data_IF_865923787380
#
_entry.id   IF_865923787380
#
_cell.length_a   1.000
_cell.length_b   1.000
_cell.length_c   1.000
_cell.angle_alpha   90.00
_cell.angle_beta   90.00
_cell.angle_gamma   90.00
#
_symmetry.space_group_name_H-M   'P 1'
#
loop_
_entity.id
_entity.type
_entity.pdbx_description
1 polymer ?
#
# COMPACT_ATOMS: atom_id res chain seq x y z
N UNK A 1 -17.23 -12.71 19.14
CA UNK A 1 -17.00 -12.22 17.86
C UNK A 1 -15.94 -11.77 17.47
N UNK A 2 -14.96 -12.15 16.95
CA UNK A 2 -13.41 -11.04 17.13
C UNK A 2 -13.69 -10.54 15.59
N UNK A 3 -13.27 -9.15 16.40
CA UNK A 3 -13.14 -8.01 15.64
C UNK A 3 -12.85 -7.81 14.00
N UNK A 4 -13.08 -6.80 13.27
CA UNK A 4 -12.03 -6.42 12.25
C UNK A 4 -11.30 -6.04 12.64
N UNK A 5 -9.72 -6.03 12.04
CA UNK A 5 -8.89 -4.74 11.86
C UNK A 5 -8.50 -4.17 10.90
N UNK A 6 -8.04 -3.00 10.39
CA UNK A 6 -8.40 -2.62 9.35
C UNK A 6 -6.56 -1.88 9.74
N UNK A 7 -5.31 -1.78 9.14
CA UNK A 7 -4.67 -1.24 8.73
C UNK A 7 -4.48 -0.62 7.02
N UNK A 8 -4.70 0.72 6.84
CA UNK A 8 -4.29 1.35 5.53
C UNK A 8 -2.97 1.62 5.53
N UNK A 9 -2.20 1.19 4.66
CA UNK A 9 -0.77 1.79 3.82
C UNK A 9 -0.84 2.87 2.82
N UNK A 10 -0.62 4.20 2.86
CA UNK A 10 -0.27 4.89 1.96
C UNK A 10 1.15 5.10 1.87
N UNK A 11 1.62 5.45 0.84
CA UNK A 11 3.07 5.39 -0.02
C UNK A 11 3.07 6.43 -1.28
N UNK A 12 4.14 7.27 -0.95
CA UNK A 12 4.07 8.61 -2.49
C UNK A 12 5.54 8.63 -3.00
N UNK A 13 5.53 8.24 -3.73
CA UNK A 13 6.81 8.06 -5.11
C UNK A 13 6.42 9.22 -5.90
N UNK A 14 7.63 9.44 -5.68
CA UNK A 14 8.45 10.27 -7.07
C UNK A 14 7.73 9.92 -8.64
N UNK A 15 7.23 10.62 -9.29
CA UNK A 15 7.20 10.85 -10.87
C UNK A 15 8.22 10.30 -11.93
N UNK A 16 8.72 9.37 -12.42
CA UNK A 16 9.28 8.68 -12.97
C UNK A 16 9.43 7.81 -13.84
N UNK A 17 9.90 7.78 -15.31
CA UNK A 17 9.48 6.59 -16.24
C UNK A 17 10.12 5.06 -15.72
N UNK A 18 10.68 5.36 -15.05
CA UNK A 18 11.40 3.92 -14.39
C UNK A 18 10.29 3.13 -13.25
N UNK A 19 9.91 3.80 -12.82
CA UNK A 19 8.93 3.33 -11.80
C UNK A 19 7.54 2.77 -12.36
N UNK A 20 7.49 2.83 -13.56
CA UNK A 20 5.99 1.98 -14.61
C UNK A 20 6.54 0.34 -14.07
N UNK A 21 7.75 0.29 -14.31
CA UNK A 21 8.05 -1.50 -14.47
C UNK A 21 8.04 -1.75 -12.96
N UNK A 22 8.06 -0.80 -12.05
CA UNK A 22 8.17 -1.36 -10.40
C UNK A 22 6.85 -1.39 -10.10
N UNK A 23 5.85 -0.60 -10.85
CA UNK A 23 4.16 -0.57 -10.75
C UNK A 23 3.79 -2.58 -10.97
N UNK A 24 4.07 -2.42 -12.03
CA UNK A 24 4.43 -3.64 -13.01
C UNK A 24 4.51 -4.97 -11.60
N UNK A 25 5.58 -4.57 -11.19
CA UNK A 25 6.04 -6.06 -10.56
C UNK A 25 5.02 -5.77 -9.42
N UNK A 26 4.78 -4.78 -8.37
CA UNK A 26 3.63 -4.46 -7.14
C UNK A 26 2.40 -4.73 -7.97
N UNK A 27 2.16 -4.75 -8.64
CA UNK A 27 0.65 -4.75 -9.35
C UNK A 27 0.38 -6.65 -9.48
N UNK A 28 1.30 -7.15 -9.44
CA UNK A 28 1.90 -8.73 -9.79
C UNK A 28 1.38 -9.28 -8.50
N UNK A 29 2.30 -8.86 -7.50
CA UNK A 29 1.82 -9.44 -6.30
C UNK A 29 0.84 -8.89 -5.61
N UNK A 30 -0.02 -7.82 -6.15
CA UNK A 30 -1.34 -7.26 -5.69
C UNK A 30 -2.40 -7.66 -6.85
N UNK A 31 -3.25 -8.54 -6.82
CA UNK A 31 -3.96 -8.21 -7.56
C UNK A 31 -5.34 -7.08 -7.45
N UNK A 32 -5.58 -6.46 -5.66
CA UNK A 32 -5.87 -5.43 -6.04
C UNK A 32 -5.90 -4.34 -6.72
N UNK A 33 -4.24 -3.71 -6.69
CA UNK A 33 -3.64 -3.11 -7.82
C UNK A 33 -3.89 -2.96 -9.42
N UNK A 34 -3.93 -4.25 -9.99
CA UNK A 34 -4.30 -4.25 -11.20
C UNK A 34 -4.88 -3.33 -11.96
N UNK A 35 -5.98 -2.95 -11.34
CA UNK A 35 -6.96 -1.73 -12.37
C UNK A 35 -5.94 -0.62 -12.65
N UNK A 36 -5.21 -0.32 -11.62
CA UNK A 36 -4.29 0.87 -11.98
C UNK A 36 -2.95 0.65 -12.09
N UNK A 37 -2.10 -0.10 -13.18
CA UNK A 37 -1.25 -0.50 -13.78
C UNK A 37 -1.64 -1.07 -14.97
N UNK A 38 -0.59 -1.73 -15.76
CA UNK A 38 -0.52 -1.90 -17.13
C UNK A 38 0.25 -3.54 -16.59
N UNK A 39 -0.26 -4.37 -17.01
CA UNK A 39 0.93 -5.57 -16.45
C UNK A 39 0.62 -6.45 -18.16
N UNK A 40 0.74 -6.16 -19.24
CA UNK A 40 1.15 -6.77 -20.47
C UNK A 40 2.34 -6.59 -20.65
N UNK A 41 3.07 -5.93 -19.81
CA UNK A 41 4.36 -6.08 -19.68
C UNK A 41 5.20 -6.83 -18.43
N UNK A 42 6.15 -7.51 -20.08
CA UNK A 42 7.13 -8.75 -18.97
C UNK A 42 7.47 -7.87 -17.79
N UNK A 43 8.33 -8.35 -16.77
CA UNK A 43 8.81 -8.37 -15.85
C UNK A 43 10.22 -8.24 -15.88
N UNK A 44 11.07 -7.09 -16.05
CA UNK A 44 12.66 -7.02 -15.99
C UNK A 44 13.25 -7.90 -14.80
N UNK A 45 13.99 -9.06 -15.72
CA UNK A 45 14.95 -9.67 -15.40
C UNK A 45 16.01 -9.26 -13.91
N UNK A 46 16.04 -8.03 -13.59
CA UNK A 46 16.69 -7.28 -13.00
C UNK A 46 15.65 -7.36 -11.52
N UNK A 47 14.47 -7.56 -11.34
CA UNK A 47 13.44 -7.31 -10.53
C UNK A 47 13.08 -9.04 -9.89
N UNK A 48 13.86 -9.63 -10.69
CA UNK A 48 13.80 -11.16 -10.14
C UNK A 48 14.07 -11.60 -8.67
N UNK A 49 15.08 -11.03 -7.90
CA UNK A 49 15.29 -11.46 -6.73
C UNK A 49 14.69 -10.63 -5.25
N UNK A 50 13.38 -9.43 -6.13
CA UNK A 50 12.57 -8.91 -5.60
C UNK A 50 11.29 -10.09 -5.81
N UNK A 51 10.69 -10.61 -6.65
CA UNK A 51 9.33 -11.79 -7.22
C UNK A 51 10.19 -13.02 -6.30
N UNK A 52 11.09 -13.34 -6.10
CA UNK A 52 11.65 -14.66 -5.49
C UNK A 52 11.43 -14.35 -4.21
N UNK A 53 12.00 -13.26 -3.63
CA UNK A 53 11.70 -12.99 -2.01
C UNK A 53 10.41 -13.39 -1.35
N UNK A 54 10.94 -13.86 0.38
CA UNK A 54 9.80 -14.21 0.86
C UNK A 54 8.52 -13.44 1.39
N UNK A 55 8.86 -12.15 1.06
CA UNK A 55 8.09 -10.59 1.60
C UNK A 55 6.79 -11.02 0.11
N UNK A 56 7.56 -11.08 -1.02
CA UNK A 56 6.86 -10.87 -2.24
C UNK A 56 5.79 -12.03 -2.52
N UNK A 57 6.44 -13.23 -2.05
CA UNK A 57 5.50 -14.44 -2.19
C UNK A 57 3.94 -14.42 -1.28
N UNK A 58 4.87 -13.96 0.13
CA UNK A 58 3.46 -13.66 0.92
C UNK A 58 2.64 -12.68 0.84
N UNK A 59 3.25 -11.54 0.13
CA UNK A 59 1.62 -10.53 -0.38
C UNK A 59 1.07 -11.51 -1.45
N UNK A 60 1.42 -12.13 -2.65
CA UNK A 60 1.05 -12.61 -3.76
C UNK A 60 0.18 -13.98 -2.85
N UNK A 61 0.50 -14.37 -1.93
CA UNK A 61 -0.60 -15.55 -1.27
C UNK A 61 -1.78 -14.86 -0.16
N UNK A 62 -1.45 -13.54 0.58
CA UNK A 62 -2.33 -13.18 1.11
C UNK A 62 -3.01 -12.20 0.32
N UNK A 63 -3.05 -11.72 -0.42
CA UNK A 63 -3.49 -10.38 -1.21
C UNK A 63 -5.31 -10.17 -0.83
N UNK A 64 -6.39 -11.32 -0.88
CA UNK A 64 -7.81 -11.18 -0.12
C UNK A 64 -7.57 -10.47 1.15
N UNK A 65 -7.04 -9.98 1.97
CA UNK A 65 -6.76 -9.34 3.18
C UNK A 65 -7.25 -7.73 2.26
N UNK A 66 -6.91 -7.45 0.95
CA UNK A 66 -7.27 -6.64 0.37
C UNK A 66 -8.61 -5.78 -0.10
N UNK A 67 -9.16 -7.04 -0.30
CA UNK A 67 -10.68 -6.51 -0.62
C UNK A 67 -11.37 -6.69 0.62
N UNK A 68 -11.65 -5.66 1.34
CA UNK A 68 -12.38 -5.42 2.61
C UNK A 68 -13.91 -5.72 1.69
N UNK A 69 -15.22 -6.00 2.53
CA UNK A 69 -16.51 -5.63 2.33
C UNK A 69 -16.77 -4.26 3.40
N UNK A 70 -17.52 -3.34 2.99
CA UNK A 70 -17.62 -2.30 3.59
C UNK A 70 -18.10 -2.33 5.04
N UNK A 71 -18.59 -3.41 5.32
CA UNK A 71 -19.10 -3.68 6.69
C UNK A 71 -17.79 -3.91 7.61
N UNK A 72 -16.26 -4.18 7.08
CA UNK A 72 -15.05 -4.56 7.43
C UNK A 72 -14.43 -3.73 7.73
N UNK A 73 -14.56 -2.36 7.43
CA UNK A 73 -14.13 -1.13 6.84
C UNK A 73 -14.37 -0.31 8.53
N UNK A 74 -13.44 0.53 8.85
CA UNK A 74 -13.82 1.79 9.93
C UNK A 74 -15.07 2.72 9.48
N UNK A 75 -16.04 3.11 10.40
CA UNK A 75 -16.94 3.83 10.16
C UNK A 75 -16.44 5.38 9.36
N UNK A 76 -17.23 5.92 8.42
CA UNK A 76 -17.00 7.24 7.87
C UNK A 76 -15.82 6.67 6.88
N UNK A 77 -15.37 5.66 6.23
CA UNK A 77 -14.05 5.14 5.66
C UNK A 77 -14.11 5.98 3.98
N UNK A 78 -13.52 7.09 3.79
CA UNK A 78 -14.02 7.95 2.10
C UNK A 78 -13.74 6.64 1.23
N UNK A 79 -14.20 7.11 0.21
CA UNK A 79 -14.39 5.91 -0.80
C UNK A 79 -12.72 5.63 -1.33
N UNK A 80 -12.31 6.98 -1.49
CA UNK A 80 -10.79 6.46 -2.01
C UNK A 80 -9.55 5.92 -0.85
N UNK A 81 -10.36 5.39 0.17
CA UNK A 81 -9.82 4.60 0.66
C UNK A 81 -10.20 2.92 1.19
N UNK A 82 -11.21 2.94 0.31
CA UNK A 82 -12.19 1.12 0.48
C UNK A 82 -11.33 -0.03 -0.47
N UNK A 83 -10.20 0.56 -1.21
CA UNK A 83 -9.47 -0.27 -2.33
C UNK A 83 -8.51 0.35 -2.19
N UNK A 84 -7.54 -0.81 -2.66
CA UNK A 84 -5.80 -0.42 -3.26
C UNK A 84 -5.86 0.14 -4.71
N UNK A 85 -5.15 1.14 -4.75
CA UNK A 85 -4.93 2.07 -5.89
C UNK A 85 -3.83 2.63 -5.92
N UNK A 86 -3.01 2.89 -7.41
CA UNK A 86 -2.22 3.70 -7.66
C UNK A 86 -2.71 4.88 -8.33
N UNK A 87 -2.50 6.25 -7.91
CA UNK A 87 -3.30 7.47 -8.34
C UNK A 87 -1.82 8.26 -8.32
N UNK A 88 -2.39 9.57 -9.67
CA UNK A 88 -1.04 10.28 -9.64
C UNK A 88 -1.69 11.48 -8.78
N UNK A 89 -1.12 12.07 -8.12
CA UNK A 89 -1.64 13.46 -7.25
C UNK A 89 -0.29 14.50 -6.92
N UNK A 90 -0.62 15.49 -7.43
CA UNK A 90 -0.63 16.99 -7.08
C UNK A 90 -0.14 17.51 -5.62
N UNK A 91 1.09 17.49 -4.99
CA UNK A 91 1.43 18.21 -3.61
C UNK A 91 2.55 18.96 -4.26
N UNK A 92 2.03 20.19 -3.36
CA UNK A 92 2.87 21.36 -3.35
C UNK A 92 3.50 21.57 -4.88
N UNK A 93 2.75 21.86 -5.78
CA UNK A 93 3.75 21.66 -7.27
C UNK A 93 4.12 20.59 -7.91
N UNK A 94 4.45 19.87 -7.68
CA UNK A 94 5.12 17.99 -7.66
C UNK A 94 4.01 17.18 -7.98
N UNK A 95 4.19 16.59 -8.64
CA UNK A 95 3.37 15.70 -9.39
C UNK A 95 4.24 14.11 -8.33
N UNK A 96 3.32 13.50 -7.93
CA UNK A 96 3.65 12.19 -7.40
C UNK A 96 2.81 10.95 -7.54
N UNK A 97 3.19 9.61 -7.57
CA UNK A 97 1.70 8.71 -6.82
C UNK A 97 1.79 8.74 -6.26
N UNK A 98 0.20 8.60 -5.59
CA UNK A 98 0.23 7.56 -4.16
C UNK A 98 0.02 6.20 -4.50
N UNK A 99 0.06 5.39 -4.01
CA UNK A 99 -0.20 3.77 -3.83
C UNK A 99 -0.68 3.86 -2.25
N UNK A 100 -2.02 3.29 -2.53
CA UNK A 100 -2.83 3.13 -1.22
C UNK A 100 -3.03 1.61 -1.20
N UNK A 101 -3.50 1.18 -0.09
CA UNK A 101 -3.43 -0.29 0.42
C UNK A 101 -3.82 -0.52 1.32
N UNK A 102 -5.43 -0.60 1.82
CA UNK A 102 -6.08 -1.17 2.52
C UNK A 102 -5.81 -2.62 2.96
N UNK A 103 -5.75 -2.81 4.00
CA UNK A 103 -5.42 -4.39 5.00
C UNK A 103 -6.51 -4.61 5.92
N UNK A 104 -7.47 -5.67 5.78
CA UNK A 104 -8.41 -5.89 6.80
C UNK A 104 -8.43 -7.47 7.04
N UNK A 105 -8.68 -7.49 8.29
CA UNK A 105 -9.11 -8.99 9.22
C UNK A 105 -9.20 -9.20 10.17
N UNK A 106 -9.74 -10.33 10.97
CA UNK A 106 -10.03 -10.55 12.22
C UNK A 106 -8.38 -10.89 13.25
N UNK A 107 -7.71 -11.35 12.48
CA UNK A 107 -6.02 -11.94 13.07
C UNK A 107 -5.23 -10.38 12.77
N UNK A 108 -5.15 -9.89 14.03
CA UNK A 108 -3.92 -8.63 14.41
C UNK A 108 -2.87 -8.63 13.33
N UNK A 109 -1.83 -10.52 13.98
CA UNK A 109 -0.74 -10.68 13.57
C UNK A 109 -0.81 -10.81 11.70
N UNK A 110 -1.68 -10.90 11.35
CA UNK A 110 -1.87 -11.48 9.58
C UNK A 110 -1.54 -10.17 9.15
N UNK A 111 -2.52 -9.17 9.20
CA UNK A 111 -2.66 -7.95 8.80
C UNK A 111 -1.25 -7.16 9.12
N UNK A 112 -0.57 -7.13 10.29
CA UNK A 112 0.41 -6.69 11.15
C UNK A 112 1.67 -7.24 9.97
N UNK A 113 2.14 -8.43 9.57
CA UNK A 113 2.60 -9.36 9.05
C UNK A 113 2.63 -9.01 7.30
N UNK A 114 1.57 -8.99 6.72
CA UNK A 114 1.54 -8.67 5.39
C UNK A 114 1.68 -7.11 5.38
N UNK A 115 1.20 -6.00 6.10
CA UNK A 115 2.11 -4.38 6.17
C UNK A 115 3.26 -4.16 6.60
N UNK A 116 3.47 -4.62 7.31
CA UNK A 116 4.99 -4.42 8.11
C UNK A 116 5.99 -4.92 7.38
N UNK A 117 5.61 -6.35 7.47
CA UNK A 117 7.22 -7.39 6.77
C UNK A 117 6.65 -7.90 5.80
N UNK A 118 5.74 -7.42 4.89
CA UNK A 118 5.60 -7.98 3.48
C UNK A 118 5.51 -6.85 2.80
N UNK A 119 4.43 -5.71 2.39
CA UNK A 119 4.44 -4.79 1.85
C UNK A 119 5.18 -3.67 1.92
N UNK A 120 5.18 -3.40 3.09
CA UNK A 120 6.71 -2.18 3.35
C UNK A 120 8.13 -2.35 3.16
N UNK A 121 8.96 -3.97 2.88
CA UNK A 121 9.90 -4.52 2.78
C UNK A 121 9.62 -4.46 0.89
N UNK A 122 8.53 -4.86 0.25
CA UNK A 122 8.64 -4.53 -0.96
C UNK A 122 8.69 -3.27 -1.65
N UNK A 123 7.66 -2.29 -1.37
CA UNK A 123 8.04 -1.28 -1.15
C UNK A 123 9.47 -0.26 -1.47
N UNK A 124 10.19 -0.86 0.21
CA UNK A 124 11.31 -0.18 0.28
C UNK A 124 12.01 -0.54 -1.13
N UNK A 125 11.91 -1.97 -1.10
CA UNK A 125 12.98 -2.95 -2.00
C UNK A 125 12.91 -2.47 -3.67
N UNK A 126 11.09 -1.85 -4.26
CA UNK A 126 11.25 -1.32 -5.26
C UNK A 126 11.37 0.16 -5.63
N UNK A 127 10.91 0.70 -4.28
CA UNK A 127 11.04 1.95 -4.34
C UNK A 127 11.83 3.14 -3.85
N UNK A 128 13.10 2.53 -3.19
CA UNK A 128 13.66 3.18 -2.37
C UNK A 128 13.74 4.45 -2.12
N UNK A 129 15.22 5.54 -3.21
CA UNK A 129 15.39 6.39 -3.71
C UNK A 129 13.73 7.11 -3.95
N UNK A 130 12.83 6.84 -4.48
CA UNK A 130 11.63 7.63 -5.12
C UNK A 130 11.09 7.63 -3.97
N UNK A 131 10.53 6.83 -2.81
CA UNK A 131 10.24 6.68 -1.64
C UNK A 131 10.15 7.86 -0.82
N UNK A 132 8.87 9.01 -1.13
CA UNK A 132 8.87 10.21 -0.46
C UNK A 132 8.71 9.75 0.65
N UNK A 133 7.06 9.44 1.07
CA UNK A 133 6.68 9.62 2.24
C UNK A 133 6.06 7.86 2.15
N UNK A 134 6.13 7.42 3.49
CA UNK A 134 5.03 6.34 3.41
C UNK A 134 4.44 5.99 5.48
N UNK A 135 3.20 5.99 5.13
CA UNK A 135 2.53 6.12 6.83
C UNK A 135 1.20 5.37 6.77
N UNK A 136 0.97 4.42 7.71
CA UNK A 136 -0.14 3.94 8.43
C UNK A 136 -1.35 4.14 8.83
N UNK A 137 -2.56 3.75 8.93
CA UNK A 137 -3.39 4.27 9.30
C UNK A 137 -3.97 3.14 10.01
N UNK A 138 -4.36 2.92 11.24
CA UNK A 138 -4.79 1.48 11.80
C UNK A 138 -6.10 1.94 12.88
N UNK A 139 -7.08 1.49 12.66
CA UNK A 139 -8.43 1.38 13.55
C UNK A 139 -9.21 0.17 13.30
N UNK A 140 -10.18 0.58 13.79
CA UNK A 140 -11.04 -1.16 14.28
C UNK A 140 -12.77 -0.61 13.20
N UNK A 141 -13.52 -1.97 13.23
CA UNK A 141 -14.79 -1.58 12.14
C UNK A 141 -15.53 -0.47 12.48
N UNK A 142 -15.35 -0.73 13.96
CA UNK A 142 -16.79 0.36 14.83
C UNK A 142 -16.19 2.08 14.99
N UNK A 143 -14.61 2.03 14.85
CA UNK A 143 -14.29 3.67 15.14
C UNK A 143 -14.30 4.75 13.78
N UNK A 144 -14.66 5.75 14.29
CA UNK A 144 -14.49 6.27 12.90
C UNK A 144 -13.31 6.75 12.33
N UNK A 145 -13.60 6.48 10.85
CA UNK A 145 -11.91 6.45 10.14
C UNK A 145 -10.80 7.64 11.02
N UNK A 146 -11.63 8.87 10.65
CA UNK A 146 -10.45 9.86 11.36
C UNK A 146 -10.06 10.05 12.40
N UNK A 147 -10.02 8.90 13.24
CA UNK A 147 -9.21 9.05 14.66
C UNK A 147 -8.73 7.98 14.23
N UNK A 148 -8.58 7.15 13.88
CA UNK A 148 -7.85 6.03 13.51
C UNK A 148 -6.39 6.83 13.36
N UNK A 149 -5.81 6.05 14.13
CA UNK A 149 -4.17 6.01 14.83
C UNK A 149 -2.87 6.39 13.41
N UNK A 150 -2.41 7.42 13.80
CA UNK A 150 -1.38 7.52 11.71
C UNK A 150 -0.18 6.73 12.83
N UNK A 151 0.40 6.15 11.56
CA UNK A 151 2.24 5.90 11.95
C UNK A 151 3.16 6.40 10.97
N UNK A 152 4.31 7.44 10.66
CA UNK A 152 5.03 7.71 9.87
C UNK A 152 5.94 6.61 10.08
N UNK A 153 6.13 5.98 8.48
CA UNK A 153 7.69 4.85 8.63
C UNK A 153 8.59 5.12 7.74
N UNK A 154 8.19 6.14 6.57
CA UNK A 154 9.22 6.58 6.11
C UNK A 154 9.12 7.98 5.56
N UNK A 155 10.36 9.46 6.26
CA UNK A 155 9.90 10.44 5.54
C UNK A 155 10.97 11.20 5.08
N UNK A 156 10.87 11.28 3.53
CA UNK A 156 12.42 12.46 3.14
C UNK A 156 11.99 13.73 3.83
N UNK A 157 13.34 14.06 4.10
CA UNK A 157 13.42 15.34 5.59
C UNK A 157 13.10 16.36 4.52
N UNK A 158 12.57 16.55 3.15
CA UNK A 158 12.40 18.02 2.07
C UNK A 158 10.95 17.67 1.82
N UNK A 159 10.01 16.74 2.26
CA UNK A 159 8.70 16.22 2.21
C UNK A 159 7.38 16.53 3.22
N UNK A 160 7.49 17.52 3.24
CA UNK A 160 6.16 17.28 4.55
C UNK A 160 4.66 17.15 3.48
N UNK A 161 4.20 16.02 3.48
CA UNK A 161 3.10 15.65 3.13
C UNK A 161 1.87 16.24 4.32
N UNK A 162 1.46 16.60 4.07
CA UNK A 162 -0.05 17.54 4.79
C UNK A 162 -0.74 15.95 5.59
N UNK A 163 -0.51 15.97 6.02
CA UNK A 163 -1.71 15.21 7.01
C UNK A 163 -2.81 15.33 7.49
#
# INVERSE_FOLDING_TARGET
>A
MADYKYIGLTAYIKENEENEDKFTVLGRALDSLQGSVDLERSINKHYQNIVESEEYQYLYEHDYVTFPKEYELPNGTPEKYDRAAIVPVEIKGSILYRIYVPAVAKGQDKIQHFIYNALRPVLLSLFDEDLVHMATKEAMEYEDFRDGKETILVSAKDFRVPV
#
